data_IF_612815742745
#
_entry.id   IF_612815742745
#
_cell.length_a   1.000
_cell.length_b   1.000
_cell.length_c   1.000
_cell.angle_alpha   90.00
_cell.angle_beta   90.00
_cell.angle_gamma   90.00
#
_symmetry.space_group_name_H-M   'P 1'
#
loop_
_entity.id
_entity.type
_entity.pdbx_description
1 polymer ?
#
# COMPACT_ATOMS: atom_id res chain seq x y z
N UNK A 1 -17.96 24.17 -102.49
CA UNK A 1 -16.65 24.39 -102.17
C UNK A 1 -16.18 25.98 -102.46
N UNK A 2 -15.51 26.16 -101.40
CA UNK A 2 -15.04 28.07 -101.13
C UNK A 2 -13.85 27.66 -100.17
N UNK A 3 -12.49 27.55 -100.70
CA UNK A 3 -11.44 27.68 -100.55
C UNK A 3 -11.23 29.15 -99.58
N UNK A 4 -10.97 29.20 -98.33
CA UNK A 4 -9.64 29.50 -98.35
C UNK A 4 -9.52 31.20 -98.12
N UNK A 5 -9.24 31.85 -97.13
CA UNK A 5 -7.65 32.68 -97.28
C UNK A 5 -7.80 33.37 -96.10
N UNK A 6 -6.98 33.63 -95.49
CA UNK A 6 -5.86 34.16 -94.71
C UNK A 6 -6.37 35.73 -95.00
N UNK A 7 -6.28 36.23 -93.73
CA UNK A 7 -6.13 37.61 -93.70
C UNK A 7 -5.07 38.49 -92.63
N UNK A 8 -4.15 38.09 -92.61
CA UNK A 8 -2.83 39.56 -92.24
C UNK A 8 -2.75 39.48 -90.62
N UNK A 9 -1.66 39.23 -90.28
CA UNK A 9 -0.85 39.90 -90.14
C UNK A 9 -0.60 41.09 -90.12
N UNK A 10 -0.40 41.71 -89.12
CA UNK A 10 0.30 43.32 -88.82
C UNK A 10 -0.18 44.43 -88.42
N UNK A 11 -1.15 45.02 -87.25
CA UNK A 11 -0.14 46.19 -86.78
C UNK A 11 0.22 46.05 -85.58
N UNK A 12 1.34 46.67 -84.62
CA UNK A 12 1.59 46.58 -83.36
C UNK A 12 1.24 47.42 -82.65
N UNK A 13 0.99 47.36 -81.55
CA UNK A 13 0.60 48.64 -80.45
C UNK A 13 -0.41 47.56 -79.35
N UNK A 14 1.15 48.07 -78.06
CA UNK A 14 0.84 47.58 -76.78
C UNK A 14 -0.34 47.37 -76.09
N UNK A 15 -0.80 46.74 -75.92
CA UNK A 15 -1.82 46.60 -74.28
C UNK A 15 -1.91 45.34 -73.66
N UNK A 16 -0.58 45.61 -73.30
CA UNK A 16 -0.30 44.55 -72.24
C UNK A 16 -0.86 43.28 -71.37
N UNK A 17 -0.43 42.53 -71.55
CA UNK A 17 -0.43 40.94 -71.06
C UNK A 17 -0.87 41.49 -69.07
N UNK A 18 -0.73 42.42 -68.96
CA UNK A 18 -1.37 43.05 -67.76
C UNK A 18 -2.99 42.87 -67.91
N UNK A 19 -3.87 43.32 -68.79
CA UNK A 19 -5.67 43.26 -68.52
C UNK A 19 -5.83 41.51 -68.30
N UNK A 20 -5.05 41.02 -68.41
CA UNK A 20 -5.69 38.96 -67.89
C UNK A 20 -5.12 39.09 -65.90
N UNK A 21 -3.84 39.61 -65.89
CA UNK A 21 -3.59 39.31 -64.40
C UNK A 21 -4.42 39.71 -63.24
N UNK A 22 -5.06 40.71 -63.57
CA UNK A 22 -5.82 40.81 -62.35
C UNK A 22 -7.41 40.22 -62.42
N UNK A 23 -7.68 39.52 -63.28
CA UNK A 23 -8.65 38.38 -63.21
C UNK A 23 -7.64 37.34 -63.01
N UNK A 24 -6.77 36.43 -63.19
CA UNK A 24 -6.21 35.64 -62.65
C UNK A 24 -5.72 35.72 -61.31
N UNK A 25 -5.51 37.08 -61.29
CA UNK A 25 -5.15 36.72 -59.38
C UNK A 25 -6.65 37.37 -58.84
N UNK A 26 -7.58 37.47 -59.10
CA UNK A 26 -8.86 37.38 -58.37
C UNK A 26 -9.22 35.78 -57.86
N UNK A 27 -9.24 35.24 -59.76
CA UNK A 27 -9.89 33.93 -59.61
C UNK A 27 -8.52 33.01 -58.42
N UNK A 28 -7.43 32.91 -58.27
CA UNK A 28 -6.97 32.96 -57.14
C UNK A 28 -6.69 32.76 -55.91
N UNK A 29 -7.02 34.29 -55.42
CA UNK A 29 -7.87 34.67 -54.28
C UNK A 29 -9.29 33.96 -54.07
N UNK A 30 -10.04 34.01 -54.96
CA UNK A 30 -11.40 33.29 -54.58
C UNK A 30 -11.22 31.93 -54.52
N UNK A 31 -10.16 31.10 -55.19
CA UNK A 31 -10.04 29.77 -54.83
C UNK A 31 -9.16 29.71 -53.84
N UNK A 32 -8.10 30.73 -53.10
CA UNK A 32 -7.57 30.85 -51.64
C UNK A 32 -8.64 30.96 -50.63
N UNK A 33 -9.27 31.96 -50.97
CA UNK A 33 -10.36 32.46 -49.82
C UNK A 33 -11.21 31.04 -49.63
N UNK A 34 -12.19 30.44 -51.08
CA UNK A 34 -12.97 29.42 -50.66
C UNK A 34 -11.96 28.10 -50.17
N UNK A 35 -10.76 27.69 -50.50
CA UNK A 35 -10.31 26.49 -49.52
C UNK A 35 -10.16 27.09 -48.29
N UNK A 36 -9.86 28.25 -48.18
CA UNK A 36 -9.76 28.72 -46.59
C UNK A 36 -10.94 28.23 -46.03
N UNK A 37 -12.07 28.86 -46.46
CA UNK A 37 -12.78 28.58 -45.47
C UNK A 37 -13.72 27.54 -45.92
N UNK A 38 -13.51 26.63 -46.57
CA UNK A 38 -13.99 24.99 -46.52
C UNK A 38 -12.82 24.58 -45.70
N UNK A 39 -12.11 24.53 -45.66
CA UNK A 39 -11.21 23.94 -44.49
C UNK A 39 -11.31 24.52 -43.22
N UNK A 40 -11.21 25.68 -42.96
CA UNK A 40 -12.20 25.97 -41.52
C UNK A 40 -13.03 25.82 -41.06
N UNK A 41 -14.49 25.77 -42.18
CA UNK A 41 -15.57 25.15 -41.78
C UNK A 41 -16.01 23.76 -41.70
N UNK A 42 -15.26 23.08 -42.34
CA UNK A 42 -16.10 21.53 -42.82
C UNK A 42 -14.74 20.96 -41.86
N UNK A 43 -13.49 20.66 -42.06
CA UNK A 43 -12.02 19.95 -41.98
C UNK A 43 -11.73 20.45 -40.45
N UNK A 44 -11.77 20.96 -39.74
CA UNK A 44 -11.23 21.71 -38.44
C UNK A 44 -12.26 21.03 -37.44
N UNK A 45 -13.70 21.49 -37.65
CA UNK A 45 -14.50 20.69 -36.77
C UNK A 45 -14.57 19.45 -36.58
N UNK A 46 -14.29 18.55 -37.64
CA UNK A 46 -14.38 17.24 -37.82
C UNK A 46 -12.88 16.34 -37.15
N UNK A 47 -11.98 17.75 -37.44
CA UNK A 47 -10.68 17.25 -36.82
C UNK A 47 -10.30 17.06 -35.26
N UNK A 48 -11.20 18.47 -35.20
CA UNK A 48 -10.99 18.62 -33.47
C UNK A 48 -12.38 17.76 -32.81
N UNK A 49 -13.32 17.20 -33.75
CA UNK A 49 -14.38 16.18 -32.87
C UNK A 49 -13.92 14.81 -33.09
N UNK A 50 -12.63 14.10 -33.56
CA UNK A 50 -12.31 13.17 -34.18
C UNK A 50 -10.87 13.41 -32.82
N UNK A 51 -10.21 14.44 -32.40
CA UNK A 51 -9.43 14.25 -31.59
C UNK A 51 -9.62 14.32 -29.78
N UNK A 52 -11.13 15.44 -29.90
CA UNK A 52 -11.99 15.21 -28.73
C UNK A 52 -12.67 13.94 -28.27
N UNK A 53 -13.03 12.80 -28.95
CA UNK A 53 -13.50 11.40 -29.63
C UNK A 53 -12.07 10.58 -28.81
N UNK A 54 -11.12 10.63 -29.73
CA UNK A 54 -10.01 10.06 -28.88
C UNK A 54 -9.63 10.51 -27.56
N UNK A 55 -9.69 11.72 -27.01
CA UNK A 55 -9.00 12.14 -25.59
C UNK A 55 -9.66 11.66 -25.03
N UNK A 56 -11.44 11.00 -25.27
CA UNK A 56 -12.39 10.63 -24.19
C UNK A 56 -12.21 9.27 -24.07
N UNK A 57 -12.09 8.51 -25.44
CA UNK A 57 -11.74 7.00 -24.97
C UNK A 57 -10.42 7.11 -24.28
N UNK A 58 -9.30 8.02 -25.00
CA UNK A 58 -7.95 7.70 -23.85
C UNK A 58 -8.92 7.71 -22.69
N UNK A 59 -9.20 8.54 -21.94
CA UNK A 59 -9.62 8.87 -20.88
C UNK A 59 -10.16 8.16 -19.88
N UNK A 60 -11.04 7.24 -21.10
CA UNK A 60 -12.38 6.32 -20.29
C UNK A 60 -11.01 5.35 -20.17
N UNK A 61 -10.08 4.59 -21.30
CA UNK A 61 -9.35 3.60 -21.37
C UNK A 61 -8.25 3.74 -19.71
N UNK A 62 -8.07 5.15 -19.46
CA UNK A 62 -6.75 5.19 -18.11
C UNK A 62 -7.77 5.41 -17.32
N UNK A 63 -8.83 5.92 -17.02
CA UNK A 63 -10.01 5.81 -15.90
C UNK A 63 -10.28 4.33 -15.45
N UNK A 64 -10.65 3.00 -16.83
CA UNK A 64 -11.01 2.11 -16.39
C UNK A 64 -9.15 1.25 -15.82
N UNK A 65 -8.09 1.37 -16.44
CA UNK A 65 -6.80 1.25 -15.68
C UNK A 65 -6.43 1.15 -14.29
N UNK A 66 -7.04 2.77 -13.89
CA UNK A 66 -7.07 3.19 -12.79
C UNK A 66 -8.03 2.58 -11.36
N UNK A 67 -8.87 2.71 -11.95
CA UNK A 67 -10.25 1.81 -11.58
C UNK A 67 -9.56 0.18 -11.54
N UNK A 68 -9.31 -0.60 -12.05
CA UNK A 68 -8.64 -1.96 -11.93
C UNK A 68 -7.53 -1.79 -10.79
N UNK A 69 -6.52 -0.74 -11.21
CA UNK A 69 -5.57 -1.03 -9.81
C UNK A 69 -5.76 -0.70 -8.80
N UNK A 70 -6.62 -0.04 -8.59
CA UNK A 70 -7.23 0.58 -7.63
C UNK A 70 -7.78 -0.83 -6.51
N UNK A 71 -8.74 -1.53 -7.44
CA UNK A 71 -8.89 -2.52 -6.32
C UNK A 71 -8.23 -3.76 -6.04
N UNK A 72 -7.33 -3.86 -7.02
CA UNK A 72 -5.44 -4.47 -6.75
C UNK A 72 -5.10 -4.32 -5.93
N UNK A 73 -4.84 -2.99 -5.67
CA UNK A 73 -4.32 -2.21 -4.75
C UNK A 73 -5.16 -1.86 -3.38
N UNK A 74 -6.19 -2.45 -3.42
CA UNK A 74 -6.86 -2.61 -1.97
C UNK A 74 -7.01 -3.70 -1.27
N UNK A 75 -6.87 -4.69 -2.58
CA UNK A 75 -6.39 -6.39 -2.01
C UNK A 75 -5.22 -6.53 -1.58
N UNK A 76 -4.36 -6.22 -2.34
CA UNK A 76 -2.84 -6.53 -1.72
C UNK A 76 -2.58 -5.76 -0.56
N UNK A 77 -3.15 -4.44 -0.38
CA UNK A 77 -2.73 -3.81 1.36
C UNK A 77 -3.89 -4.50 1.88
N UNK A 78 -4.71 -4.75 1.86
CA UNK A 78 -5.69 -5.24 2.51
C UNK A 78 -4.71 -6.27 2.94
N UNK A 79 -4.75 -7.70 2.63
CA UNK A 79 -3.97 -8.77 2.72
C UNK A 79 -2.59 -9.04 3.38
N UNK A 80 -1.55 -7.57 3.04
CA UNK A 80 -0.19 -7.27 3.41
C UNK A 80 -0.28 -7.84 5.30
N UNK A 81 0.74 -8.69 5.36
CA UNK A 81 1.05 -8.97 6.72
C UNK A 81 1.54 -10.17 6.83
N UNK A 82 1.32 -10.68 7.93
CA UNK A 82 1.63 -11.99 8.52
C UNK A 82 0.13 -12.88 8.89
N UNK A 83 -0.17 -14.11 8.72
CA UNK A 83 -1.54 -14.90 9.55
C UNK A 83 -0.71 -14.94 11.15
N UNK A 84 -2.01 -15.39 11.99
CA UNK A 84 -1.51 -15.59 12.97
C UNK A 84 -0.32 -16.78 13.43
N UNK A 85 -0.41 -17.88 13.08
CA UNK A 85 0.43 -19.29 12.53
C UNK A 85 2.24 -18.32 12.37
N UNK A 86 2.06 -18.01 10.93
CA UNK A 86 3.49 -17.13 10.71
C UNK A 86 3.89 -15.96 11.92
N UNK A 87 3.05 -15.05 12.33
CA UNK A 87 3.29 -14.59 13.79
C UNK A 87 3.77 -15.33 15.05
N UNK A 88 3.12 -16.32 15.44
CA UNK A 88 3.74 -16.65 16.30
C UNK A 88 5.31 -17.62 15.84
N UNK A 89 4.83 -18.17 14.88
CA UNK A 89 6.74 -18.43 14.59
C UNK A 89 8.07 -17.68 14.43
N UNK A 90 7.32 -16.71 14.11
CA UNK A 90 8.32 -15.19 14.34
C UNK A 90 8.70 -14.91 15.73
N UNK A 91 7.63 -14.86 16.82
CA UNK A 91 7.45 -14.60 18.59
C UNK A 91 8.47 -15.70 18.32
N UNK A 92 8.36 -17.18 18.33
CA UNK A 92 9.53 -18.38 18.41
C UNK A 92 10.80 -17.63 17.96
N UNK A 93 11.13 -17.07 17.11
CA UNK A 93 12.02 -16.85 16.50
C UNK A 93 13.19 -15.47 17.36
N UNK A 94 12.23 -14.69 17.80
CA UNK A 94 12.45 -13.47 19.01
C UNK A 94 12.63 -14.06 20.21
N UNK A 95 11.88 -15.18 20.59
CA UNK A 95 12.59 -15.66 22.04
C UNK A 95 13.83 -16.26 22.08
N UNK A 96 13.68 -17.17 21.00
CA UNK A 96 15.34 -18.32 20.63
C UNK A 96 16.62 -16.98 20.32
N UNK A 97 16.11 -15.78 19.53
CA UNK A 97 17.32 -15.20 19.11
C UNK A 97 17.62 -13.87 21.01
N UNK A 98 16.36 -13.79 21.85
CA UNK A 98 17.04 -13.32 23.29
C UNK A 98 17.10 -14.32 23.95
N UNK A 99 16.96 -15.20 23.80
CA UNK A 99 17.69 -16.62 24.68
C UNK A 99 19.36 -15.94 25.18
N UNK A 100 20.19 -16.13 23.58
CA UNK A 100 21.46 -16.04 23.12
C UNK A 100 22.18 -14.91 23.81
N UNK A 101 21.19 -13.92 23.97
CA UNK A 101 21.63 -12.67 25.03
C UNK A 101 21.36 -12.15 25.84
N UNK A 102 20.81 -13.46 26.45
CA UNK A 102 20.46 -13.46 28.21
C UNK A 102 21.94 -13.69 28.76
N UNK A 103 22.61 -14.17 28.42
CA UNK A 103 23.27 -14.10 29.23
C UNK A 103 24.63 -12.65 29.21
N UNK A 104 24.11 -11.85 28.85
CA UNK A 104 24.72 -10.36 28.50
C UNK A 104 24.54 -9.76 30.15
N UNK A 105 23.60 -10.11 30.92
CA UNK A 105 22.56 -9.19 31.97
C UNK A 105 22.44 -8.07 31.71
N UNK A 106 21.45 -7.55 30.64
CA UNK A 106 21.47 -6.63 30.56
C UNK A 106 20.03 -5.64 31.11
N UNK A 107 19.62 -4.64 30.64
CA UNK A 107 18.77 -4.21 31.38
C UNK A 107 17.62 -4.20 31.30
N UNK A 108 17.76 -3.87 29.53
CA UNK A 108 16.30 -3.66 29.16
C UNK A 108 16.80 -4.19 27.55
N UNK A 109 15.50 -4.50 26.76
CA UNK A 109 15.47 -4.90 25.44
C UNK A 109 13.91 -4.65 24.97
N UNK A 110 14.18 -4.07 23.74
CA UNK A 110 12.72 -3.32 22.90
C UNK A 110 12.71 -3.35 21.45
N UNK A 111 11.69 -4.04 20.73
CA UNK A 111 12.01 -4.13 19.43
C UNK A 111 10.71 -3.43 18.83
N UNK A 112 10.82 -3.36 17.59
CA UNK A 112 10.09 -2.99 16.77
C UNK A 112 10.02 -3.62 15.47
N UNK A 113 9.10 -4.12 15.04
CA UNK A 113 9.06 -5.22 13.57
C UNK A 113 7.82 -4.30 12.76
N UNK A 114 7.99 -4.33 11.73
CA UNK A 114 6.69 -4.54 10.36
C UNK A 114 6.60 -5.61 9.65
N UNK A 115 6.20 -5.22 9.00
CA UNK A 115 6.09 -6.61 7.61
C UNK A 115 7.26 -7.00 6.63
N UNK A 116 8.11 -5.71 6.95
CA UNK A 116 9.74 -6.06 6.38
C UNK A 116 10.76 -6.67 7.33
N UNK A 117 11.24 -5.58 8.29
CA UNK A 117 12.00 -5.79 8.51
C UNK A 117 11.55 -5.46 10.45
N UNK A 118 12.57 -5.89 11.33
CA UNK A 118 12.60 -5.76 12.36
C UNK A 118 14.09 -4.63 13.27
N UNK A 119 13.56 -3.89 14.48
CA UNK A 119 14.98 -3.58 14.97
C UNK A 119 14.55 -3.70 16.56
N UNK A 120 15.95 -4.51 16.69
CA UNK A 120 15.80 -4.71 18.30
C UNK A 120 16.82 -3.36 18.52
N UNK A 121 16.74 -3.09 20.39
CA UNK A 121 17.56 -2.28 21.13
C UNK A 121 17.63 -2.58 22.22
N UNK A 122 18.73 -2.24 22.95
CA UNK A 122 19.01 -3.01 24.44
C UNK A 122 19.66 -1.83 24.84
N UNK A 123 19.84 -1.92 26.49
CA UNK A 123 20.52 -1.17 27.35
C UNK A 123 21.08 -1.46 28.66
N UNK A 124 21.87 -1.68 28.65
CA UNK A 124 23.07 -2.14 29.45
C UNK A 124 23.42 -2.15 30.97
N UNK A 125 23.05 -2.73 31.83
CA UNK A 125 23.19 -2.74 33.49
C UNK A 125 24.57 -1.85 33.55
N UNK A 126 24.11 -0.91 34.53
CA UNK A 126 25.46 -0.21 34.77
C UNK A 126 26.62 -1.03 35.57
N UNK A 127 27.85 -0.85 35.08
CA UNK A 127 29.03 -1.90 35.86
C UNK A 127 29.57 -2.56 35.06
N UNK A 128 28.96 -2.96 33.50
CA UNK A 128 29.28 -4.17 32.79
C UNK A 128 29.97 -3.51 32.03
N UNK A 129 30.79 -4.85 31.25
CA UNK A 129 32.33 -4.32 30.22
C UNK A 129 31.95 -5.38 29.32
N UNK A 130 30.92 -4.84 28.13
CA UNK A 130 30.79 -6.10 26.91
C UNK A 130 31.05 -5.89 25.85
N UNK A 131 31.65 -6.88 25.46
CA UNK A 131 31.78 -7.05 23.81
C UNK A 131 30.30 -6.58 22.91
N UNK A 132 30.01 -6.45 22.07
CA UNK A 132 28.67 -6.07 21.72
C UNK A 132 28.77 -7.63 20.47
N UNK A 133 27.80 -8.31 20.93
CA UNK A 133 27.76 -9.61 20.33
C UNK A 133 26.91 -9.56 19.09
N UNK A 134 27.66 -10.71 18.41
CA UNK A 134 26.27 -11.06 17.09
C UNK A 134 24.70 -11.36 17.56
N UNK A 135 23.59 -10.78 16.91
CA UNK A 135 22.66 -11.33 16.84
C UNK A 135 22.04 -12.42 15.76
N UNK A 136 21.89 -13.81 16.40
CA UNK A 136 21.23 -14.49 15.23
C UNK A 136 20.02 -14.27 15.19
N UNK A 137 19.13 -14.24 14.02
CA UNK A 137 17.79 -14.32 13.54
C UNK A 137 17.48 -14.87 12.14
N UNK A 138 17.04 -16.09 12.42
CA UNK A 138 16.63 -16.63 11.32
C UNK A 138 17.64 -17.32 10.38
N UNK A 139 18.64 -17.78 11.35
CA UNK A 139 19.86 -18.24 11.25
C UNK A 139 21.22 -17.42 10.59
N UNK A 140 20.82 -15.87 10.24
CA UNK A 140 21.48 -14.94 9.73
C UNK A 140 22.29 -14.31 11.06
N UNK A 141 23.41 -13.81 10.99
CA UNK A 141 24.29 -12.71 11.91
C UNK A 141 23.84 -11.33 11.41
N UNK A 142 23.67 -10.40 12.69
CA UNK A 142 23.73 -9.69 12.54
C UNK A 142 24.21 -8.94 13.28
N UNK A 143 25.39 -7.85 12.51
CA UNK A 143 26.10 -6.95 14.10
C UNK A 143 25.49 -6.08 14.44
N UNK A 144 25.93 -5.79 15.90
CA UNK A 144 25.36 -4.48 16.56
C UNK A 144 25.99 -3.46 16.09
N UNK A 145 25.31 -2.11 15.96
CA UNK A 145 25.42 -1.01 15.88
C UNK A 145 25.34 -0.24 17.36
N UNK A 146 26.30 1.41 17.50
CA UNK A 146 26.01 2.01 18.92
C UNK A 146 25.53 2.99 18.20
N UNK A 147 23.94 3.78 18.92
CA UNK A 147 23.45 5.09 17.87
C UNK A 147 24.30 5.76 18.59
N UNK A 148 24.55 6.84 17.07
CA UNK A 148 25.03 8.48 17.61
C UNK A 148 24.72 9.01 18.10
N UNK A 149 25.45 9.35 19.42
CA UNK A 149 24.90 10.33 19.88
C UNK A 149 24.47 11.83 19.46
N UNK A 150 23.52 12.08 19.71
CA UNK A 150 22.51 13.37 18.75
C UNK A 150 23.42 14.85 19.50
N UNK A 151 24.32 14.87 19.38
CA UNK A 151 24.81 16.46 19.40
C UNK A 151 24.18 16.88 20.69
N UNK A 152 25.52 17.60 21.68
CA UNK A 152 25.47 18.41 22.20
C UNK A 152 24.72 19.56 22.29
N UNK A 153 24.15 19.71 23.23
CA UNK A 153 22.65 20.43 23.59
C UNK A 153 21.76 20.44 23.85
N UNK A 154 20.80 19.60 23.44
CA UNK A 154 19.58 19.20 24.00
C UNK A 154 19.24 17.98 24.97
N UNK A 155 18.80 18.37 25.73
CA UNK A 155 18.89 17.22 26.88
C UNK A 155 18.21 15.93 26.97
N UNK A 156 19.46 14.68 27.09
CA UNK A 156 19.31 13.40 27.55
C UNK A 156 17.86 13.02 26.50
N UNK A 157 17.58 12.31 25.60
CA UNK A 157 16.50 12.21 24.29
C UNK A 157 16.12 11.01 25.47
N UNK A 158 15.09 10.73 26.03
CA UNK A 158 14.15 9.76 27.28
C UNK A 158 14.18 8.00 26.78
N UNK A 159 14.70 7.77 25.68
CA UNK A 159 15.45 6.18 25.02
C UNK A 159 16.36 6.34 24.01
N UNK A 160 17.32 6.82 24.82
CA UNK A 160 18.92 6.21 24.35
C UNK A 160 19.61 4.84 24.68
N UNK A 161 18.79 3.64 23.48
CA UNK A 161 19.33 2.67 23.76
C UNK A 161 20.85 2.54 23.48
N UNK A 162 21.91 1.68 24.22
CA UNK A 162 23.26 1.25 24.34
C UNK A 162 23.56 0.88 22.85
N UNK A 163 23.13 0.26 22.72
CA UNK A 163 23.41 -1.15 21.03
C UNK A 163 21.79 -0.83 20.81
N UNK A 164 21.25 -1.18 19.41
CA UNK A 164 21.03 -1.82 18.44
C UNK A 164 21.49 -2.79 17.03
N UNK A 165 20.36 -3.57 16.79
CA UNK A 165 20.08 -4.04 15.89
C UNK A 165 19.04 -3.59 14.67
N UNK A 166 19.61 -2.94 13.22
CA UNK A 166 18.72 -2.63 12.54
C UNK A 166 18.45 -3.23 11.15
N UNK A 167 17.61 -3.25 10.45
CA UNK A 167 16.99 -4.20 9.27
C UNK A 167 16.93 -5.80 8.94
N UNK A 168 16.81 -5.95 10.37
CA UNK A 168 16.55 -7.51 10.46
C UNK A 168 15.31 -7.86 9.95
N UNK A 169 15.25 -8.77 9.24
CA UNK A 169 14.32 -9.62 8.35
C UNK A 169 13.42 -10.34 9.24
N UNK A 170 11.83 -9.50 9.04
CA UNK A 170 10.87 -10.09 10.23
C UNK A 170 10.43 -11.19 9.76
N UNK A 171 10.14 -11.46 8.20
CA UNK A 171 9.27 -12.50 7.58
C UNK A 171 7.56 -12.09 8.05
N UNK A 172 7.19 -11.07 8.32
CA UNK A 172 6.03 -10.70 8.88
C UNK A 172 4.88 -10.69 7.66
N UNK A 173 4.95 -11.18 6.45
CA UNK A 173 4.76 -11.02 4.84
C UNK A 173 4.29 -11.90 4.31
N UNK A 174 3.47 -12.91 5.39
CA UNK A 174 3.13 -14.44 4.89
C UNK A 174 1.89 -14.53 5.39
N UNK A 175 0.45 -15.25 4.87
CA UNK A 175 -0.61 -15.01 5.09
C UNK A 175 -1.50 -15.76 4.12
N UNK A 176 -2.05 -17.35 4.48
CA UNK A 176 -2.62 -18.13 3.36
C UNK A 176 -3.89 -17.43 2.82
N UNK A 177 -4.32 -16.26 3.27
CA UNK A 177 -5.64 -15.84 2.47
C UNK A 177 -4.90 -14.56 1.15
N UNK A 178 -4.14 -14.32 1.31
CA UNK A 178 -2.76 -13.99 0.35
C UNK A 178 -2.49 -14.69 -0.25
N UNK A 179 -1.94 -15.62 0.04
CA UNK A 179 -1.26 -16.59 -1.01
C UNK A 179 -2.99 -17.26 -2.19
N UNK A 180 -4.22 -17.21 -0.98
CA UNK A 180 -5.25 -17.28 -2.29
C UNK A 180 -5.49 -16.99 -3.02
N UNK A 181 -5.41 -15.00 -2.71
CA UNK A 181 -5.59 -14.07 -3.55
C UNK A 181 -4.88 -13.96 -4.52
N UNK A 182 -3.36 -13.82 -4.54
CA UNK A 182 -2.70 -14.18 -5.35
C UNK A 182 -2.33 -15.08 -6.83
N UNK A 183 -3.43 -16.57 -6.13
CA UNK A 183 -3.50 -17.61 -7.38
C UNK A 183 -5.09 -17.63 -7.07
N UNK A 184 -6.00 -16.64 -7.22
CA UNK A 184 -7.08 -15.96 -7.71
C UNK A 184 -7.92 -17.10 -7.50
N UNK A 185 -7.65 -17.91 -6.12
CA UNK A 185 -8.77 -18.81 -5.52
C UNK A 185 -9.46 -18.32 -4.20
N UNK A 186 -10.63 -19.23 -4.29
CA UNK A 186 -11.74 -18.09 -3.28
C UNK A 186 -11.04 -17.81 -2.04
N UNK A 187 -11.84 -16.90 -1.29
CA UNK A 187 -10.99 -16.81 0.17
C UNK A 187 -11.74 -17.04 0.75
N UNK A 188 -11.52 -17.83 2.12
CA UNK A 188 -12.78 -18.57 3.29
C UNK A 188 -12.62 -17.30 4.01
N UNK A 189 -13.04 -16.33 4.05
CA UNK A 189 -13.23 -15.07 4.61
C UNK A 189 -14.78 -15.52 5.32
N UNK A 190 -14.67 -15.07 7.10
CA UNK A 190 -15.92 -14.82 7.88
C UNK A 190 -16.56 -13.58 7.71
N UNK A 191 -18.25 -13.90 7.82
CA UNK A 191 -18.96 -13.01 7.87
C UNK A 191 -18.12 -11.72 8.71
N UNK A 192 -18.66 -10.05 8.44
CA UNK A 192 -17.86 -9.23 9.63
C UNK A 192 -18.71 -8.84 10.49
N UNK A 193 -20.13 -9.46 10.70
CA UNK A 193 -20.64 -9.15 11.64
C UNK A 193 -19.98 -9.87 13.01
N UNK A 194 -19.89 -11.36 12.22
CA UNK A 194 -20.00 -12.45 13.34
C UNK A 194 -18.51 -12.26 13.92
N UNK A 195 -17.44 -11.80 13.34
CA UNK A 195 -15.90 -11.57 13.58
C UNK A 195 -16.25 -10.11 14.53
N UNK A 196 -16.97 -8.89 14.08
CA UNK A 196 -17.11 -8.26 15.49
C UNK A 196 -17.74 -8.62 16.60
N UNK A 197 -18.83 -9.01 16.57
CA UNK A 197 -19.73 -9.86 17.50
C UNK A 197 -18.31 -10.83 18.32
N UNK A 198 -17.73 -11.52 17.56
CA UNK A 198 -16.96 -12.23 18.13
C UNK A 198 -15.96 -11.36 19.37
N UNK A 199 -15.02 -10.21 18.30
CA UNK A 199 -14.49 -9.12 19.24
C UNK A 199 -14.92 -9.04 20.59
N UNK A 200 -16.27 -8.35 20.19
CA UNK A 200 -17.15 -7.91 21.37
C UNK A 200 -17.05 -8.71 22.50
N UNK A 201 -17.38 -9.68 22.42
CA UNK A 201 -17.72 -10.36 23.23
C UNK A 201 -17.02 -11.35 23.90
N UNK A 202 -15.47 -11.47 23.34
CA UNK A 202 -14.20 -11.97 23.86
C UNK A 202 -13.88 -10.83 25.05
N UNK A 203 -13.77 -9.65 23.94
CA UNK A 203 -13.55 -8.45 24.92
C UNK A 203 -14.65 -7.88 26.32
N UNK A 204 -15.35 -8.60 26.36
CA UNK A 204 -16.22 -8.54 27.90
C UNK A 204 -16.26 -9.94 28.69
N UNK A 205 -15.72 -10.84 28.00
CA UNK A 205 -14.86 -11.88 28.78
C UNK A 205 -13.69 -11.61 29.22
N UNK A 206 -12.84 -10.83 28.59
CA UNK A 206 -11.34 -10.56 29.16
C UNK A 206 -11.80 -9.66 30.18
N UNK A 207 -12.86 -8.12 29.74
CA UNK A 207 -13.40 -8.02 31.34
C UNK A 207 -13.80 -8.40 32.24
N UNK A 208 -14.64 -9.62 32.20
CA UNK A 208 -15.10 -10.45 32.98
C UNK A 208 -13.99 -11.18 34.36
N UNK A 209 -13.22 -11.33 33.24
CA UNK A 209 -11.74 -12.32 34.32
C UNK A 209 -10.95 -10.85 35.02
N UNK A 210 -11.18 -9.73 34.93
CA UNK A 210 -9.95 -8.83 35.44
C UNK A 210 -10.80 -7.67 35.62
N UNK A 211 -11.72 -7.83 36.78
CA UNK A 211 -12.66 -6.40 36.87
C UNK A 211 -12.01 -5.02 37.94
N UNK A 212 -10.90 -5.56 37.97
CA UNK A 212 -10.70 -4.54 39.29
C UNK A 212 -9.18 -4.01 38.94
N UNK A 213 -8.89 -4.28 37.28
CA UNK A 213 -7.38 -3.73 36.57
C UNK A 213 -7.95 -2.85 35.44
N UNK A 214 -7.90 -1.64 35.77
CA UNK A 214 -7.82 -0.70 34.66
C UNK A 214 -6.97 -0.55 33.69
N UNK A 215 -6.78 -1.83 33.24
CA UNK A 215 -5.93 -1.91 32.28
C UNK A 215 -6.03 -2.74 31.02
N UNK A 216 -6.43 -2.38 29.60
CA UNK A 216 -6.98 -2.66 28.51
C UNK A 216 -6.08 -4.33 28.12
N UNK A 217 -5.49 -4.49 29.22
CA UNK A 217 -4.68 -5.45 28.91
C UNK A 217 -5.16 -7.23 28.14
N UNK A 218 -5.03 -7.72 27.33
CA UNK A 218 -5.19 -9.12 26.42
C UNK A 218 -6.60 -8.27 25.48
N UNK A 219 -7.08 -7.47 25.55
CA UNK A 219 -8.59 -6.25 25.08
C UNK A 219 -7.81 -6.31 23.47
N UNK A 220 -8.65 -6.63 22.59
CA UNK A 220 -8.87 -6.44 20.90
C UNK A 220 -9.04 -5.47 21.03
N UNK A 221 -8.23 -4.33 20.50
CA UNK A 221 -8.92 -3.24 19.89
C UNK A 221 -9.16 -2.70 18.52
N UNK A 222 -10.57 -2.76 17.67
CA UNK A 222 -11.10 -2.34 16.50
C UNK A 222 -10.58 -0.43 16.41
N UNK A 223 -9.54 -0.54 15.57
CA UNK A 223 -9.07 0.82 15.74
C UNK A 223 -10.11 1.63 14.14
N UNK A 224 -9.77 0.66 13.39
CA UNK A 224 -11.05 1.13 12.14
C UNK A 224 -11.85 0.11 11.74
N UNK A 225 -13.49 -0.04 11.49
CA UNK A 225 -13.89 -0.98 11.57
C UNK A 225 -13.70 -1.49 9.87
N UNK A 226 -13.93 -2.66 9.77
CA UNK A 226 -13.89 -3.25 8.08
C UNK A 226 -14.72 -2.26 7.62
N UNK A 227 -14.62 -2.16 6.70
CA UNK A 227 -15.10 -1.53 5.25
C UNK A 227 -14.43 -1.75 3.83
N UNK A 228 -14.88 -1.61 2.55
CA UNK A 228 -14.60 -1.77 1.30
C UNK A 228 -14.53 -0.32 0.66
N UNK A 229 -13.48 0.42 0.20
CA UNK A 229 -13.12 1.50 -0.80
C UNK A 229 -13.64 0.92 -2.41
N UNK A 230 -13.41 -0.24 -2.34
CA UNK A 230 -14.13 -0.93 -3.75
C UNK A 230 -15.44 -1.47 -3.72
N UNK A 231 -15.99 -1.31 -2.85
CA UNK A 231 -17.29 -1.44 -2.92
C UNK A 231 -18.04 -1.76 -4.25
N UNK A 232 -18.00 -0.35 -4.50
CA UNK A 232 -19.31 0.36 -5.78
C UNK A 232 -18.63 -0.01 -7.16
N UNK A 233 -16.72 -0.02 -7.30
CA UNK A 233 -16.29 -0.68 -8.13
C UNK A 233 -15.82 -2.03 -8.42
N UNK A 234 -16.19 -2.58 -7.64
CA UNK A 234 -16.49 -4.52 -8.06
C UNK A 234 -17.45 -4.70 -8.58
N UNK A 235 -19.06 -4.27 -9.25
CA UNK A 235 -19.68 -4.61 -9.76
C UNK A 235 -19.45 -4.10 -10.75
N UNK A 236 -19.03 -3.24 -11.08
CA UNK A 236 -18.69 -2.39 -12.17
C UNK A 236 -17.87 -3.28 -13.07
N UNK A 237 -16.97 -3.80 -12.43
CA UNK A 237 -15.51 -4.40 -13.17
C UNK A 237 -15.53 -5.51 -13.64
N UNK A 238 -17.04 -6.44 -13.71
CA UNK A 238 -17.38 -7.49 -13.57
C UNK A 238 -16.45 -8.02 -14.95
N UNK A 239 -15.86 -9.09 -14.83
CA UNK A 239 -15.39 -9.89 -16.03
C UNK A 239 -13.72 -9.14 -16.00
N UNK A 240 -13.39 -8.15 -15.70
CA UNK A 240 -11.93 -7.64 -15.47
C UNK A 240 -11.68 -7.63 -14.25
N UNK A 241 -11.84 -8.28 -13.01
CA UNK A 241 -11.46 -8.56 -11.58
C UNK A 241 -12.23 -9.69 -11.43
N UNK A 242 -11.34 -10.08 -10.11
CA UNK A 242 -12.61 -10.97 -9.53
C UNK A 242 -12.99 -10.52 -8.51
N UNK A 243 -14.15 -10.30 -8.18
CA UNK A 243 -14.46 -9.71 -6.66
C UNK A 243 -14.88 -10.62 -5.75
N UNK A 244 -13.99 -10.22 -4.29
CA UNK A 244 -14.41 -10.95 -3.29
C UNK A 244 -15.03 -10.69 -2.20
N UNK A 245 -15.52 -9.68 -2.35
CA UNK A 245 -16.63 -8.79 -1.32
C UNK A 245 -15.99 -8.45 0.26
N UNK A 246 -14.16 -8.17 -0.25
CA UNK A 246 -13.57 -7.93 1.07
C UNK A 246 -14.19 -6.58 1.34
N UNK A 247 -14.10 -6.71 2.60
CA UNK A 247 -14.32 -5.74 4.14
C UNK A 247 -12.73 -5.70 5.23
N UNK A 248 -12.20 -4.67 5.28
CA UNK A 248 -10.92 -4.81 5.88
C UNK A 248 -10.78 -3.58 7.04
N UNK A 249 -10.10 -3.68 7.85
CA UNK A 249 -10.58 -2.95 9.34
C UNK A 249 -9.20 -2.91 9.76
N UNK A 250 -9.07 -2.32 10.69
CA UNK A 250 -7.80 -2.46 11.67
C UNK A 250 -7.73 -2.53 13.09
N UNK A 251 -7.15 -3.29 13.93
CA UNK A 251 -6.76 -3.69 14.86
C UNK A 251 -5.42 -3.74 15.95
N UNK A 252 -5.36 -3.46 17.06
CA UNK A 252 -4.44 -3.34 18.09
C UNK A 252 -4.84 -4.74 18.85
N UNK A 253 -3.95 -4.92 19.81
CA UNK A 253 -3.87 -5.91 20.75
C UNK A 253 -2.67 -5.06 21.72
N UNK A 254 -2.52 -5.24 23.35
CA UNK A 254 -1.27 -5.07 24.26
C UNK A 254 -1.44 -6.25 24.95
N UNK A 255 -0.45 -7.17 25.15
CA UNK A 255 -0.56 -7.85 26.04
C UNK A 255 0.23 -7.53 27.04
N UNK A 256 -0.02 -7.39 28.33
CA UNK A 256 1.21 -6.88 28.84
C UNK A 256 1.87 -7.68 29.59
N UNK A 257 3.56 -7.11 30.06
CA UNK A 257 4.57 -7.48 30.76
C UNK A 257 3.95 -8.29 32.09
N UNK A 258 3.77 -9.17 32.74
CA UNK A 258 3.45 -8.91 34.27
C UNK A 258 4.69 -9.49 34.76
N UNK A 259 5.74 -10.12 34.10
CA UNK A 259 7.19 -10.02 34.33
C UNK A 259 7.75 -8.84 34.11
N UNK A 260 9.26 -8.85 34.59
CA UNK A 260 10.35 -8.15 33.44
C UNK A 260 11.21 -8.94 32.39
N UNK A 261 10.66 -10.07 32.32
CA UNK A 261 10.96 -10.81 31.13
C UNK A 261 10.51 -10.70 30.06
N UNK A 262 11.01 -10.31 29.01
CA UNK A 262 10.47 -10.20 27.66
C UNK A 262 9.85 -11.84 26.96
N UNK A 263 10.67 -12.31 27.17
CA UNK A 263 10.34 -14.03 26.99
C UNK A 263 9.13 -14.49 27.32
N UNK A 264 8.88 -14.27 28.57
CA UNK A 264 7.20 -14.26 29.02
C UNK A 264 6.47 -13.40 28.56
N UNK A 265 6.54 -12.58 28.20
CA UNK A 265 5.56 -11.82 27.74
C UNK A 265 5.27 -11.94 25.89
N UNK A 266 6.30 -13.24 25.47
CA UNK A 266 6.47 -13.49 24.32
C UNK A 266 5.44 -14.76 24.17
N UNK A 267 5.36 -15.61 25.21
CA UNK A 267 4.95 -16.59 25.41
C UNK A 267 3.39 -16.19 25.53
N UNK A 268 3.16 -15.54 26.56
CA UNK A 268 1.85 -15.29 26.74
C UNK A 268 1.01 -13.94 25.65
N UNK A 269 1.66 -13.60 25.00
CA UNK A 269 1.07 -12.91 23.59
C UNK A 269 1.13 -14.56 22.68
N UNK A 270 1.73 -15.55 22.52
CA UNK A 270 1.85 -16.70 21.50
C UNK A 270 0.06 -17.65 21.64
N UNK A 271 0.00 -17.21 23.18
CA UNK A 271 -0.67 -17.81 23.46
C UNK A 271 -2.37 -17.09 23.18
N UNK A 272 -2.43 -15.80 23.89
CA UNK A 272 -3.47 -15.16 23.22
C UNK A 272 -3.40 -15.19 21.67
N UNK A 273 -2.60 -14.95 20.70
CA UNK A 273 -2.86 -15.03 19.32
C UNK A 273 -3.41 -16.78 19.39
N UNK A 274 -3.03 -17.61 19.98
CA UNK A 274 -3.40 -19.25 19.31
C UNK A 274 -4.73 -19.08 19.46
N UNK A 275 -5.16 -18.69 20.99
CA UNK A 275 -6.53 -18.98 21.84
C UNK A 275 -7.87 -18.28 20.66
N UNK A 276 -7.42 -16.99 19.41
CA UNK A 276 -8.33 -16.53 18.87
C UNK A 276 -8.75 -17.09 17.95
N UNK A 277 -10.76 -16.84 17.97
CA UNK A 277 -11.57 -18.04 16.97
C UNK A 277 -11.05 -17.28 15.57
N UNK A 278 -11.22 -17.44 14.55
CA UNK A 278 -11.54 -16.40 13.10
C UNK A 278 -10.29 -15.97 13.11
N UNK A 279 -8.82 -17.02 13.48
CA UNK A 279 -7.29 -16.47 13.54
C UNK A 279 -7.20 -16.13 11.87
N UNK A 280 -7.58 -16.36 11.11
CA UNK A 280 -7.28 -16.17 9.35
C UNK A 280 -7.66 -14.71 8.75
N UNK A 281 -8.77 -14.19 9.90
CA UNK A 281 -9.22 -12.95 9.68
C UNK A 281 -8.58 -11.72 10.15
N UNK A 282 -7.22 -12.35 11.54
CA UNK A 282 -6.56 -11.50 11.38
C UNK A 282 -4.93 -11.16 11.57
N UNK A 283 -4.93 -10.09 10.32
CA UNK A 283 -3.52 -10.12 9.72
C UNK A 283 -2.54 -9.50 10.31
N UNK A 284 -1.79 -9.46 10.79
CA UNK A 284 -0.31 -8.68 11.79
C UNK A 284 0.64 -8.66 10.83
N UNK A 285 0.45 -6.70 11.34
CA UNK A 285 1.13 -5.94 10.13
C UNK A 285 2.72 -5.31 10.74
N UNK A 286 2.69 -5.50 12.85
CA UNK A 286 3.46 -4.76 13.08
C UNK A 286 3.47 -5.28 14.78
N UNK A 287 4.71 -5.67 15.51
CA UNK A 287 4.82 -5.71 17.01
C UNK A 287 5.57 -5.16 17.24
N UNK A 288 5.53 -4.48 18.52
CA UNK A 288 6.70 -3.57 18.88
C UNK A 288 6.48 -3.62 20.52
N UNK A 289 7.76 -3.79 21.40
CA UNK A 289 7.12 -3.56 22.90
C UNK A 289 6.94 -2.16 22.88
N UNK A 290 6.21 -2.00 24.51
CA UNK A 290 5.62 -0.82 24.52
C UNK A 290 6.05 -0.36 26.09
N UNK A 291 5.58 0.36 26.65
CA UNK A 291 5.73 0.71 28.31
C UNK A 291 4.68 -0.18 29.25
N UNK A 292 3.26 -0.75 28.31
CA UNK A 292 2.82 -1.23 29.45
C UNK A 292 2.67 -3.04 28.40
N UNK A 293 3.66 -3.11 27.92
CA UNK A 293 4.22 -4.93 27.67
C UNK A 293 4.15 -5.07 25.55
N UNK A 294 3.61 -6.20 25.16
CA UNK A 294 4.25 -5.72 23.95
C UNK A 294 2.85 -5.55 23.11
N UNK A 295 3.09 -4.70 22.08
CA UNK A 295 1.78 -4.31 21.34
C UNK A 295 2.01 -5.22 19.46
N UNK A 296 0.71 -5.61 19.50
CA UNK A 296 0.42 -6.29 18.25
C UNK A 296 -0.33 -5.06 17.27
N UNK A 297 -0.36 -5.21 16.29
CA UNK A 297 -1.54 -4.17 15.32
C UNK A 297 -1.15 -4.97 13.72
N UNK A 298 -2.32 -4.53 13.14
CA UNK A 298 -2.63 -5.35 11.81
C UNK A 298 -4.14 -4.78 11.53
N UNK A 299 -4.21 -5.95 10.59
CA UNK A 299 -5.47 -5.28 9.57
C UNK A 299 -6.29 -6.71 9.68
N UNK A 300 -8.00 -6.35 10.00
CA UNK A 300 -9.18 -7.30 10.05
C UNK A 300 -9.53 -7.46 8.77
N UNK A 301 -9.58 -8.67 8.52
CA UNK A 301 -10.22 -9.03 7.34
C UNK A 301 -11.68 -10.35 7.34
N UNK A 302 -12.43 -9.29 6.30
CA UNK A 302 -13.88 -10.55 6.47
C UNK A 302 -14.78 -9.94 5.01
N UNK A 303 -15.69 -10.85 5.12
CA UNK A 303 -16.40 -10.74 4.27
C UNK A 303 -18.14 -9.83 4.17
N UNK A 304 -18.89 -9.08 3.46
CA UNK A 304 -20.21 -8.72 3.83
C UNK A 304 -20.52 -10.40 3.92
#
# INVERSE_FOLDING_TARGET
>A
MLDSLYFWKNKGGGTSGYRFLPYIIILFVLCAGGAGAWYYFVILPEQKAREEALARQQAAAQKLKNDIASVNDFYAKSLEGAGIKETIRFLSEIRISSQKLSVLNLESEAFKCNTKSCSFSYEFRPGNVLILPQKIFWGKNYNASVPAAKGKGKGKSKSASDFEYKNIESRLNINDIQKNYKNKKSLNLPPCGDLVSYILTYNSFVKSKAPKSNNNNDKIVIKKMPGSSVKDLEPQLVGKVKAYGLMAGSWELTVNNKSDLIAESIMDLQLVLYKQAYRDAFIVKGIETSKKGIKVSGGLVCKV
#
